data_IF_751674208363
#
_entry.id   IF_751674208363
#
_cell.length_a   1.000
_cell.length_b   1.000
_cell.length_c   1.000
_cell.angle_alpha   90.00
_cell.angle_beta   90.00
_cell.angle_gamma   90.00
#
_symmetry.space_group_name_H-M   'P 1'
#
loop_
_entity.id
_entity.type
_entity.pdbx_description
1 polymer ?
#
# COMPACT_ATOMS: atom_id res chain seq x y z
N UNK A 1 -9.10 29.11 7.19
CA UNK A 1 -8.04 28.53 5.95
C UNK A 1 -8.48 30.13 5.07
N UNK A 2 -7.31 29.96 4.48
CA UNK A 2 -6.70 30.83 3.17
C UNK A 2 -6.96 29.95 1.66
N UNK A 3 -7.23 28.66 1.50
CA UNK A 3 -7.47 27.56 0.59
C UNK A 3 -8.45 28.06 -0.44
N UNK A 4 -9.23 28.43 -1.48
CA UNK A 4 -10.42 28.13 -1.61
C UNK A 4 -11.14 27.05 -1.85
N UNK A 5 -11.71 26.73 -2.33
CA UNK A 5 -13.16 25.75 -2.46
C UNK A 5 -12.36 25.25 -4.14
N UNK A 6 -12.00 26.23 -4.87
CA UNK A 6 -11.19 25.34 -6.48
C UNK A 6 -9.59 24.91 -5.97
N UNK A 7 -9.03 24.58 -4.61
CA UNK A 7 -7.82 24.17 -4.32
C UNK A 7 -6.74 25.44 -4.19
N UNK A 8 -6.60 27.10 -4.43
CA UNK A 8 -5.88 27.55 -4.76
C UNK A 8 -5.77 28.55 -3.88
N UNK A 9 -4.20 28.46 -2.70
CA UNK A 9 -4.43 28.84 -1.67
C UNK A 9 -3.93 30.53 -2.47
N UNK A 10 -4.79 30.98 -1.37
CA UNK A 10 -5.21 32.71 -1.65
C UNK A 10 -3.91 33.09 -0.66
N UNK A 11 -3.04 32.72 -0.22
CA UNK A 11 -1.61 33.23 0.89
C UNK A 11 -0.77 33.51 -0.22
N UNK A 12 -0.72 32.86 -1.14
CA UNK A 12 0.34 32.69 -1.49
C UNK A 12 0.16 33.66 -3.38
N UNK A 13 -1.17 34.04 -3.15
CA UNK A 13 -1.66 34.36 -4.60
C UNK A 13 -0.91 36.14 -4.76
N UNK A 14 -0.55 36.33 -5.39
CA UNK A 14 -0.42 37.55 -5.78
C UNK A 14 -1.32 38.69 -5.73
N UNK A 15 -2.48 38.36 -6.78
CA UNK A 15 -3.63 39.29 -6.66
C UNK A 15 -4.06 39.62 -5.46
N UNK A 16 -3.80 38.73 -4.34
CA UNK A 16 -4.35 39.07 -2.83
C UNK A 16 -3.37 39.68 -2.33
N UNK A 17 -2.32 39.79 -2.37
CA UNK A 17 -1.12 40.55 -1.84
C UNK A 17 -0.88 41.53 -2.38
N UNK A 18 -1.52 42.05 -3.57
CA UNK A 18 -1.35 43.24 -4.18
C UNK A 18 -3.05 43.96 -3.55
N UNK A 19 -3.74 43.47 -2.85
CA UNK A 19 -5.12 43.96 -2.66
C UNK A 19 -6.00 44.08 -3.22
N UNK A 20 -5.53 43.30 -4.76
CA UNK A 20 -6.83 43.25 -5.35
C UNK A 20 -8.02 42.16 -5.38
N UNK A 21 -7.58 41.12 -4.18
CA UNK A 21 -8.98 40.12 -3.90
C UNK A 21 -8.29 39.32 -2.21
N UNK A 22 -9.32 39.49 -1.91
CA UNK A 22 -9.63 39.00 -0.58
C UNK A 22 -10.05 37.22 -0.61
N UNK A 23 -9.57 36.58 0.60
CA UNK A 23 -9.58 35.18 0.17
C UNK A 23 -11.46 34.65 -0.23
N UNK A 24 -11.42 33.75 -0.33
CA UNK A 24 -12.90 32.79 -0.45
C UNK A 24 -13.10 31.79 0.46
N UNK A 25 -12.04 31.21 1.26
CA UNK A 25 -11.81 30.22 1.84
C UNK A 25 -12.64 28.93 1.11
N UNK A 26 -12.29 27.64 2.19
CA UNK A 26 -13.44 26.92 1.84
C UNK A 26 -14.91 27.39 1.22
N UNK A 27 -15.61 26.10 0.19
CA UNK A 27 -16.74 26.64 0.32
C UNK A 27 -17.85 26.50 1.51
N UNK A 28 -17.46 25.30 2.14
CA UNK A 28 -18.38 25.61 3.67
C UNK A 28 -18.16 26.33 4.18
N UNK A 29 -17.32 27.70 4.29
CA UNK A 29 -17.03 28.65 4.88
C UNK A 29 -18.26 29.29 5.27
N UNK A 30 -17.58 30.55 6.06
CA UNK A 30 -18.26 32.05 6.39
C UNK A 30 -17.84 32.93 5.28
N UNK A 31 -15.91 32.54 5.20
CA UNK A 31 -15.45 33.70 4.00
C UNK A 31 -16.05 33.62 2.80
N UNK A 32 -16.57 32.01 2.42
CA UNK A 32 -17.24 31.82 1.20
C UNK A 32 -18.15 32.25 0.87
N UNK A 33 -18.92 32.76 1.92
CA UNK A 33 -20.33 33.09 1.88
C UNK A 33 -19.79 34.66 1.92
N UNK A 34 -19.41 35.41 2.27
CA UNK A 34 -18.81 36.60 2.00
C UNK A 34 -18.04 37.12 1.23
N UNK A 35 -17.31 36.22 0.55
CA UNK A 35 -16.90 36.18 -0.73
C UNK A 35 -18.24 36.29 -2.49
N UNK A 36 -18.85 35.46 -2.17
CA UNK A 36 -19.96 35.02 -2.92
C UNK A 36 -21.13 36.64 -3.17
N UNK A 37 -21.20 37.18 -1.84
CA UNK A 37 -22.10 37.94 -1.56
C UNK A 37 -21.18 39.18 -2.08
N UNK A 38 -19.62 39.30 -2.05
CA UNK A 38 -19.41 40.51 -2.28
C UNK A 38 -19.03 40.47 -4.23
N UNK A 39 -18.73 39.45 -4.72
CA UNK A 39 -18.82 39.29 -5.95
C UNK A 39 -20.16 39.29 -6.77
N UNK A 40 -21.25 38.99 -6.42
CA UNK A 40 -22.61 39.17 -6.41
C UNK A 40 -22.40 40.52 -6.53
N UNK A 41 -22.36 41.43 -5.55
CA UNK A 41 -22.08 42.90 -5.73
C UNK A 41 -21.72 43.83 -6.56
N UNK A 42 -20.23 43.51 -6.71
CA UNK A 42 -18.89 43.87 -7.41
C UNK A 42 -19.28 43.21 -8.92
N UNK A 43 -19.45 42.60 -9.47
CA UNK A 43 -19.03 41.51 -10.61
C UNK A 43 -20.77 41.15 -11.56
N UNK A 44 -21.71 41.42 -10.55
CA UNK A 44 -22.89 40.80 -11.02
C UNK A 44 -23.36 39.42 -11.29
N UNK A 45 -22.21 38.95 -10.46
CA UNK A 45 -22.11 37.31 -10.22
C UNK A 45 -21.20 36.54 -9.18
N UNK A 46 -21.76 35.49 -9.10
CA UNK A 46 -20.24 34.70 -7.82
C UNK A 46 -19.37 33.86 -8.61
N UNK A 47 -18.09 33.43 -8.53
CA UNK A 47 -17.58 32.35 -8.94
C UNK A 47 -18.31 31.30 -8.79
N UNK A 48 -18.35 30.45 -10.50
CA UNK A 48 -19.07 29.24 -10.25
C UNK A 48 -18.89 28.34 -9.62
N UNK A 49 -17.52 28.07 -9.62
CA UNK A 49 -16.91 27.15 -8.55
C UNK A 49 -17.24 27.45 -6.98
N UNK A 50 -16.72 28.11 -6.45
CA UNK A 50 -17.60 28.82 -5.16
C UNK A 50 -18.82 29.20 -4.97
N UNK A 51 -19.48 29.41 -5.84
CA UNK A 51 -21.13 28.82 -5.91
C UNK A 51 -21.55 27.04 -5.62
N UNK A 52 -21.20 26.73 -6.43
CA UNK A 52 -21.15 25.64 -6.91
C UNK A 52 -20.92 25.00 -5.48
N UNK A 53 -19.60 25.08 -5.22
CA UNK A 53 -18.73 24.78 -3.46
C UNK A 53 -19.88 24.33 -2.57
N UNK A 54 -20.45 25.58 -2.30
CA UNK A 54 -21.00 26.20 -0.82
C UNK A 54 -22.15 25.57 -1.40
N UNK A 55 -23.22 25.79 -2.35
CA UNK A 55 -24.65 25.03 -2.68
C UNK A 55 -24.52 23.73 -2.15
N UNK A 56 -23.23 22.45 -2.90
CA UNK A 56 -23.27 20.99 -2.36
C UNK A 56 -22.27 20.81 -1.00
N UNK A 57 -22.52 21.99 -0.35
CA UNK A 57 -21.65 21.93 1.12
C UNK A 57 -20.02 21.14 1.01
N UNK A 58 -19.64 21.44 -0.22
CA UNK A 58 -17.84 21.15 -0.88
C UNK A 58 -17.02 21.59 0.00
N UNK A 59 -16.19 21.39 0.72
CA UNK A 59 -14.99 21.94 1.06
C UNK A 59 -14.30 22.50 0.36
N UNK A 60 -13.36 21.17 -0.24
CA UNK A 60 -12.65 21.83 -1.41
C UNK A 60 -13.18 21.18 -2.84
N UNK A 61 -13.43 21.65 -3.57
CA UNK A 61 -13.84 20.41 -5.00
C UNK A 61 -12.48 19.49 -5.02
N UNK A 62 -11.24 19.72 -4.94
CA UNK A 62 -9.94 18.80 -5.40
C UNK A 62 -10.02 18.17 -4.60
N UNK A 63 -10.47 17.91 -3.49
CA UNK A 63 -10.28 16.73 -2.38
C UNK A 63 -11.72 15.81 -2.00
N UNK A 64 -12.34 16.57 -1.86
CA UNK A 64 -14.03 16.02 -1.47
C UNK A 64 -14.86 16.52 -2.51
N UNK A 65 -15.12 16.58 -3.60
CA UNK A 65 -15.76 16.19 -5.00
C UNK A 65 -15.42 15.41 -5.57
N UNK A 66 -15.97 14.29 -5.58
CA UNK A 66 -15.99 13.05 -6.48
C UNK A 66 -16.14 13.16 -8.39
N UNK A 67 -17.00 14.31 -7.97
CA UNK A 67 -17.11 14.48 -9.72
C UNK A 67 -15.97 15.46 -10.48
N UNK A 68 -14.87 15.63 -9.18
CA UNK A 68 -13.65 16.60 -10.28
C UNK A 68 -12.97 15.52 -10.44
N UNK A 69 -12.23 16.05 -11.75
CA UNK A 69 -12.67 17.11 -12.24
C UNK A 69 -13.79 16.41 -13.45
N UNK A 70 -14.20 18.03 -13.14
CA UNK A 70 -15.98 18.35 -14.16
C UNK A 70 -16.07 19.29 -15.02
N UNK A 71 -16.53 19.06 -15.55
CA UNK A 71 -17.29 20.54 -16.54
C UNK A 71 -17.69 21.90 -15.99
N UNK A 72 -17.62 21.93 -15.10
CA UNK A 72 -17.04 23.78 -14.64
C UNK A 72 -15.52 24.36 -14.53
N UNK A 73 -15.25 23.26 -14.33
CA UNK A 73 -13.46 23.60 -14.28
C UNK A 73 -13.02 23.53 -15.61
N UNK A 74 -13.15 22.48 -16.79
CA UNK A 74 -13.60 22.73 -18.18
C UNK A 74 -13.78 23.53 -19.05
N UNK A 75 -15.00 23.58 -18.94
CA UNK A 75 -15.62 25.23 -19.65
C UNK A 75 -15.19 26.77 -19.22
N UNK A 76 -14.89 26.55 -18.19
CA UNK A 76 -14.10 27.88 -17.37
C UNK A 76 -12.75 28.16 -17.57
N UNK A 77 -12.21 27.36 -17.70
CA UNK A 77 -10.31 27.59 -18.27
C UNK A 77 -9.26 27.80 -17.03
N UNK A 78 -10.30 28.04 -15.87
CA UNK A 78 -10.06 28.46 -14.57
C UNK A 78 -10.36 27.89 -13.26
N UNK A 79 -9.36 27.42 -12.36
CA UNK A 79 -7.71 28.04 -11.70
C UNK A 79 -6.60 26.66 -12.58
N UNK A 80 -7.08 26.14 -13.56
CA UNK A 80 -6.75 25.06 -13.94
C UNK A 80 -6.85 24.55 -15.69
N UNK A 81 -5.36 23.86 -15.81
CA UNK A 81 -5.50 24.18 -17.27
C UNK A 81 -5.96 22.59 -17.67
N UNK A 82 -6.12 22.71 -19.06
CA UNK A 82 -6.55 21.45 -19.70
C UNK A 82 -5.77 20.14 -19.37
N UNK A 83 -4.45 20.52 -19.72
CA UNK A 83 -3.81 19.23 -18.97
C UNK A 83 -3.77 19.05 -17.77
N UNK A 84 -3.59 19.81 -16.85
CA UNK A 84 -3.65 19.90 -15.22
C UNK A 84 -4.55 18.42 -15.22
N UNK A 85 -6.06 18.96 -15.88
CA UNK A 85 -7.47 18.54 -15.05
C UNK A 85 -7.06 17.16 -16.32
N UNK A 86 -6.98 17.11 -17.37
CA UNK A 86 -6.66 15.27 -17.71
C UNK A 86 -5.57 14.85 -17.21
N UNK A 87 -4.36 15.14 -16.58
CA UNK A 87 -3.70 14.05 -15.57
C UNK A 87 -4.77 13.97 -14.37
N UNK A 88 -5.70 14.96 -13.93
CA UNK A 88 -6.04 14.37 -12.75
C UNK A 88 -7.38 13.38 -13.44
N UNK A 89 -7.85 13.45 -14.31
CA UNK A 89 -9.01 12.34 -14.75
C UNK A 89 -8.07 11.38 -15.03
N UNK A 90 -7.06 10.92 -15.73
CA UNK A 90 -6.22 9.73 -15.74
C UNK A 90 -5.92 9.27 -14.58
N UNK A 91 -5.37 10.07 -13.22
CA UNK A 91 -4.31 9.23 -12.44
C UNK A 91 -5.76 9.22 -11.20
N UNK A 92 -6.79 9.50 -10.99
CA UNK A 92 -7.75 9.52 -10.16
C UNK A 92 -8.79 7.67 -10.63
N UNK A 93 -8.26 7.26 -12.07
CA UNK A 93 -9.16 6.43 -12.37
C UNK A 93 -8.18 5.44 -12.43
N UNK A 94 -6.71 5.60 -12.24
CA UNK A 94 -5.76 4.33 -12.50
C UNK A 94 -5.86 4.00 -10.94
N UNK A 95 -6.24 2.64 -10.71
CA UNK A 95 -5.37 1.62 -10.21
C UNK A 95 -3.58 1.22 -10.04
N UNK A 96 -2.80 1.14 -9.13
CA UNK A 96 -1.53 1.14 -9.44
C UNK A 96 -1.88 -0.76 -10.06
N UNK A 97 -1.04 -1.17 -10.60
CA UNK A 97 -1.39 -2.35 -11.04
C UNK A 97 -0.77 -3.02 -9.82
N UNK A 98 -1.37 -4.19 -9.68
CA UNK A 98 -1.12 -4.90 -8.30
C UNK A 98 0.00 -5.93 -8.05
N UNK A 99 0.55 -5.86 -7.32
CA UNK A 99 2.22 -6.10 -7.50
C UNK A 99 2.20 -7.81 -8.22
N UNK A 100 1.30 -8.41 -8.27
CA UNK A 100 1.06 -9.77 -8.83
C UNK A 100 1.09 -9.43 -10.10
N UNK A 101 0.45 -8.48 -11.21
CA UNK A 101 0.34 -8.42 -12.22
C UNK A 101 1.17 -7.10 -12.81
N UNK A 102 2.08 -7.33 -11.93
CA UNK A 102 3.52 -6.83 -12.86
C UNK A 102 4.36 -7.18 -13.85
N UNK A 103 5.16 -7.17 -14.56
CA UNK A 103 5.95 -7.49 -15.16
C UNK A 103 7.22 -7.40 -14.23
N UNK A 104 7.31 -7.96 -12.96
CA UNK A 104 8.63 -7.97 -12.25
C UNK A 104 9.85 -8.48 -13.10
N UNK A 105 10.90 -7.89 -13.23
CA UNK A 105 12.30 -7.89 -13.23
C UNK A 105 13.81 -7.65 -12.48
N UNK A 106 13.42 -8.68 -12.19
CA UNK A 106 14.50 -8.68 -10.66
C UNK A 106 16.34 -8.24 -11.28
N UNK A 107 16.66 -6.97 -10.94
CA UNK A 107 17.87 -6.18 -11.13
C UNK A 107 18.65 -7.36 -10.81
N UNK A 108 20.15 -7.74 -12.03
CA UNK A 108 21.01 -8.54 -11.94
C UNK A 108 21.72 -7.87 -10.71
N UNK A 109 22.18 -6.82 -10.79
CA UNK A 109 22.70 -6.13 -9.46
C UNK A 109 22.60 -6.71 -8.37
N UNK A 110 20.97 -7.03 -7.78
CA UNK A 110 20.65 -7.52 -6.35
C UNK A 110 22.10 -8.87 -6.52
N UNK A 111 21.89 -9.38 -7.79
CA UNK A 111 22.82 -11.00 -7.27
C UNK A 111 24.22 -10.49 -7.06
N UNK A 112 24.61 -9.46 -7.71
CA UNK A 112 26.06 -9.19 -7.78
C UNK A 112 26.06 -8.50 -6.55
N UNK A 113 25.68 -7.73 -5.70
CA UNK A 113 25.41 -7.50 -4.73
C UNK A 113 25.80 -8.24 -3.25
N UNK A 114 25.01 -9.41 -3.21
CA UNK A 114 24.64 -10.77 -2.71
C UNK A 114 25.71 -11.40 -2.59
N UNK A 115 26.63 -11.12 -4.09
CA UNK A 115 27.57 -12.35 -4.01
C UNK A 115 28.81 -11.89 -3.49
N UNK A 116 28.61 -10.43 -3.06
CA UNK A 116 29.93 -9.71 -2.55
C UNK A 116 29.97 -9.47 -0.94
N UNK A 117 29.00 -10.38 -0.42
CA UNK A 117 28.62 -9.93 0.82
C UNK A 117 29.59 -11.52 1.82
N UNK A 118 29.81 -10.56 3.01
CA UNK A 118 29.99 -11.88 3.83
C UNK A 118 28.93 -12.54 4.17
N UNK A 119 29.00 -14.06 3.23
CA UNK A 119 27.90 -15.15 3.55
C UNK A 119 27.70 -16.04 5.16
N UNK A 120 29.00 -15.90 5.59
CA UNK A 120 28.70 -16.33 6.93
C UNK A 120 27.67 -15.22 8.03
N UNK A 121 28.18 -14.25 7.85
CA UNK A 121 27.31 -12.93 8.42
C UNK A 121 25.93 -12.89 8.21
N UNK A 122 25.85 -12.69 6.32
CA UNK A 122 24.44 -13.13 6.02
C UNK A 122 23.56 -13.71 6.68
N UNK A 123 24.08 -15.56 6.44
CA UNK A 123 23.34 -16.66 6.88
C UNK A 123 22.48 -16.30 8.25
N UNK A 124 23.64 -16.45 9.44
CA UNK A 124 23.37 -15.90 10.66
C UNK A 124 22.21 -14.91 10.83
N UNK A 125 22.43 -13.53 10.66
CA UNK A 125 22.12 -12.28 10.56
C UNK A 125 20.16 -12.32 10.02
N UNK A 126 20.41 -13.52 8.70
CA UNK A 126 19.22 -13.42 8.39
C UNK A 126 18.23 -14.68 8.89
N UNK A 127 18.84 -15.47 9.57
CA UNK A 127 18.41 -16.69 9.91
C UNK A 127 18.48 -17.85 8.71
N UNK A 128 19.17 -17.94 8.02
CA UNK A 128 19.34 -18.80 6.62
C UNK A 128 20.51 -19.68 7.04
N UNK A 129 20.68 -20.52 5.70
CA UNK A 129 21.92 -21.81 5.78
C UNK A 129 22.56 -21.61 4.58
N UNK A 130 23.57 -20.99 4.89
CA UNK A 130 24.49 -21.49 3.64
C UNK A 130 24.46 -22.90 2.89
N UNK A 131 24.32 -22.95 1.72
CA UNK A 131 23.90 -23.79 0.41
C UNK A 131 25.40 -23.75 -0.15
N UNK A 132 26.08 -24.90 0.29
CA UNK A 132 27.88 -25.45 -1.18
C UNK A 132 27.06 -25.40 -2.94
N UNK A 133 27.43 -25.13 -3.79
CA UNK A 133 28.35 -24.47 -3.27
C UNK A 133 27.87 -22.66 -3.24
N UNK A 134 27.05 -21.85 -4.10
CA UNK A 134 26.76 -20.56 -4.18
C UNK A 134 25.12 -20.21 -4.17
N UNK A 135 24.77 -21.11 -2.81
CA UNK A 135 23.22 -20.83 -2.73
C UNK A 135 22.83 -20.82 -0.63
N UNK A 136 21.98 -19.99 -0.64
CA UNK A 136 21.69 -19.44 0.30
C UNK A 136 19.90 -19.59 0.68
N UNK A 137 20.06 -20.89 1.51
CA UNK A 137 18.36 -21.44 1.98
C UNK A 137 17.94 -20.87 3.29
N UNK A 138 16.32 -20.18 3.11
CA UNK A 138 15.79 -19.97 4.20
C UNK A 138 14.13 -20.31 4.10
N UNK A 139 13.70 -20.15 5.28
CA UNK A 139 12.01 -20.52 4.99
C UNK A 139 11.41 -19.36 4.73
N UNK A 140 10.55 -19.28 3.79
CA UNK A 140 9.46 -19.13 3.36
C UNK A 140 8.00 -19.19 3.44
N UNK A 141 6.94 -19.11 4.59
CA UNK A 141 6.34 -19.52 4.89
C UNK A 141 6.15 -21.18 5.79
N UNK A 142 5.71 -21.86 4.90
CA UNK A 142 5.95 -23.13 5.57
C UNK A 142 7.22 -24.00 4.87
N UNK A 143 7.56 -23.59 3.81
CA UNK A 143 8.55 -24.04 2.33
C UNK A 143 9.98 -23.83 2.81
N UNK A 144 11.01 -24.40 2.46
CA UNK A 144 12.31 -24.28 2.50
C UNK A 144 12.74 -23.56 1.14
N UNK A 145 13.37 -22.60 0.68
CA UNK A 145 13.40 -21.64 -1.03
C UNK A 145 15.19 -21.78 -0.89
N UNK A 146 15.97 -21.74 -1.99
CA UNK A 146 17.36 -21.20 -1.87
C UNK A 146 17.31 -20.00 -3.30
N UNK A 147 17.68 -19.24 -2.52
CA UNK A 147 18.78 -18.09 -3.27
C UNK A 147 20.22 -18.54 -4.09
N UNK A 148 20.05 -19.13 -5.74
CA UNK A 148 21.10 -19.72 -6.05
C UNK A 148 21.85 -18.40 -6.84
N UNK A 149 23.44 -17.99 -6.11
CA UNK A 149 23.74 -17.01 -7.24
C UNK A 149 24.50 -17.59 -8.62
N UNK A 150 24.40 -18.60 -8.80
CA UNK A 150 25.15 -19.57 -10.24
C UNK A 150 23.97 -19.24 -11.19
N UNK A 151 22.83 -19.57 -11.13
CA UNK A 151 21.90 -19.65 -11.79
C UNK A 151 20.92 -18.35 -11.55
N UNK A 152 21.50 -17.38 -10.84
CA UNK A 152 20.67 -15.93 -10.49
C UNK A 152 19.49 -16.37 -10.14
N UNK A 153 18.74 -17.36 -9.71
CA UNK A 153 17.17 -18.08 -9.14
C UNK A 153 16.49 -18.03 -7.92
N UNK A 154 15.55 -18.05 -7.57
CA UNK A 154 15.15 -18.60 -6.49
C UNK A 154 14.53 -20.28 -6.63
N UNK A 155 14.76 -21.14 -5.97
CA UNK A 155 13.88 -22.75 -6.24
C UNK A 155 13.48 -22.53 -4.68
N UNK A 156 12.22 -23.28 -4.99
CA UNK A 156 11.60 -24.42 -3.95
C UNK A 156 12.72 -25.43 -3.13
N UNK A 157 12.78 -25.88 -2.24
CA UNK A 157 13.18 -27.30 -2.12
C UNK A 157 12.10 -28.21 -1.35
N UNK A 158 12.13 -29.02 -1.96
CA UNK A 158 11.53 -30.33 -1.86
C UNK A 158 12.15 -31.81 -1.57
N UNK A 159 11.67 -31.95 -0.75
CA UNK A 159 13.03 -33.44 -0.18
C UNK A 159 14.28 -33.58 -0.49
N UNK A 160 14.49 -32.37 -0.42
CA UNK A 160 16.37 -32.23 -1.08
C UNK A 160 16.59 -31.53 -2.23
N UNK A 161 15.56 -31.45 -3.05
CA UNK A 161 15.73 -30.97 -4.40
C UNK A 161 15.50 -29.78 -4.71
N UNK A 162 16.16 -28.81 -5.08
CA UNK A 162 15.67 -28.25 -6.01
C UNK A 162 14.41 -27.49 -7.31
N UNK A 163 13.55 -27.34 -6.63
CA UNK A 163 12.08 -27.22 -7.86
C UNK A 163 12.33 -25.62 -7.88
N UNK A 164 12.13 -25.69 -9.54
CA UNK A 164 11.94 -24.05 -9.83
C UNK A 164 10.55 -23.56 -9.63
N UNK A 165 10.45 -22.28 -9.17
CA UNK A 165 8.72 -21.46 -8.57
C UNK A 165 9.57 -20.27 -9.57
N UNK A 166 8.25 -20.49 -10.29
CA UNK A 166 8.26 -19.42 -11.13
C UNK A 166 7.42 -18.05 -10.99
N UNK A 167 8.05 -17.57 -9.62
CA UNK A 167 7.55 -16.32 -9.53
C UNK A 167 8.52 -15.50 -9.10
N UNK A 168 8.24 -14.35 -9.96
CA UNK A 168 9.51 -13.05 -10.13
C UNK A 168 9.36 -12.50 -8.87
N UNK A 169 7.88 -11.82 -8.06
CA UNK A 169 8.11 -11.44 -6.99
C UNK A 169 8.28 -12.01 -6.09
N UNK A 170 8.24 -13.63 -6.02
CA UNK A 170 8.78 -14.12 -4.61
C UNK A 170 10.73 -14.15 -5.15
N UNK A 171 11.33 -13.82 -6.41
CA UNK A 171 12.64 -14.03 -6.50
C UNK A 171 13.55 -12.54 -5.70
N UNK A 172 12.40 -11.35 -6.49
CA UNK A 172 12.54 -10.07 -6.31
C UNK A 172 12.93 -9.78 -4.31
N UNK A 173 11.39 -10.10 -3.83
CA UNK A 173 11.42 -9.99 -2.50
C UNK A 173 12.67 -11.17 -1.25
N UNK A 174 13.25 -12.03 -2.36
CA UNK A 174 13.69 -12.87 -1.68
C UNK A 174 15.10 -12.01 -1.18
N UNK A 175 15.98 -11.41 -2.60
CA UNK A 175 16.89 -10.51 -2.30
C UNK A 175 16.89 -9.60 -1.80
N UNK A 176 15.62 -8.66 -1.65
CA UNK A 176 15.78 -7.77 -0.95
C UNK A 176 15.72 -7.65 0.41
N UNK A 177 15.03 -9.35 0.85
CA UNK A 177 15.06 -9.45 2.36
C UNK A 177 16.76 -9.96 2.77
N UNK A 178 17.31 -10.71 2.05
CA UNK A 178 18.62 -11.00 1.62
C UNK A 178 19.78 -9.50 1.82
N UNK A 179 19.55 -8.71 1.39
CA UNK A 179 20.05 -7.81 1.18
C UNK A 179 19.70 -6.78 2.16
N UNK A 180 18.52 -6.73 2.85
CA UNK A 180 18.22 -4.99 3.82
C UNK A 180 18.28 -5.82 5.34
N UNK A 181 17.98 -7.32 5.43
CA UNK A 181 18.24 -8.00 6.75
C UNK A 181 19.14 -7.29 7.59
N UNK A 182 19.05 -7.08 8.97
CA UNK A 182 19.28 -6.43 9.85
C UNK A 182 19.50 -7.67 11.10
N UNK A 183 20.55 -6.99 12.30
CA UNK A 183 20.67 -8.04 13.43
C UNK A 183 19.41 -8.09 13.90
N UNK A 184 18.53 -6.93 14.32
CA UNK A 184 17.68 -7.42 15.31
C UNK A 184 16.77 -8.34 15.04
N UNK A 185 16.23 -8.54 16.15
CA UNK A 185 15.53 -9.82 16.49
C UNK A 185 13.74 -9.35 15.60
N UNK A 186 12.35 -10.04 15.72
CA UNK A 186 11.24 -9.82 16.07
C UNK A 186 10.72 -9.21 16.80
N UNK A 187 10.47 -8.07 17.43
CA UNK A 187 9.85 -7.41 18.59
C UNK A 187 8.74 -7.80 18.98
N UNK A 188 7.79 -8.22 18.01
CA UNK A 188 6.72 -9.10 19.09
C UNK A 188 5.66 -7.81 19.54
N UNK A 189 5.46 -6.82 18.79
CA UNK A 189 4.72 -5.91 18.76
C UNK A 189 4.08 -5.46 17.58
N UNK A 190 2.84 -6.06 17.43
CA UNK A 190 1.72 -5.66 16.27
C UNK A 190 1.40 -4.32 16.10
N UNK A 191 1.39 -3.57 14.77
CA UNK A 191 1.38 -2.43 14.44
C UNK A 191 -0.10 -2.31 13.06
N UNK A 192 -0.15 -1.41 12.94
CA UNK A 192 -1.52 -1.40 11.77
C UNK A 192 -0.31 -0.65 10.45
N UNK A 193 -1.00 -0.60 9.67
CA UNK A 193 -0.49 -0.16 8.52
C UNK A 193 -0.17 1.38 8.11
N UNK A 194 -0.87 2.04 8.97
CA UNK A 194 -0.88 3.49 9.48
C UNK A 194 0.14 3.90 10.79
N UNK A 195 0.14 2.90 11.28
CA UNK A 195 1.61 2.68 12.57
C UNK A 195 2.61 3.24 12.40
N UNK A 196 2.78 2.41 10.81
CA UNK A 196 4.46 2.24 9.96
C UNK A 196 4.35 3.98 9.91
N UNK A 197 6.36 3.97 10.05
CA UNK A 197 6.40 5.22 9.54
C UNK A 197 6.10 5.72 7.78
N UNK A 198 6.33 4.52 7.15
CA UNK A 198 5.90 5.18 5.87
C UNK A 198 4.24 4.17 5.83
N UNK A 199 3.45 4.68 6.79
CA UNK A 199 2.37 4.38 6.77
C UNK A 199 0.93 4.85 5.75
N UNK A 200 1.86 6.40 5.15
CA UNK A 200 1.09 6.78 4.09
C UNK A 200 1.25 6.34 2.67
N UNK A 201 2.09 5.53 2.79
CA UNK A 201 2.31 4.48 1.76
C UNK A 201 1.12 3.52 1.59
N UNK A 202 0.27 2.89 1.87
CA UNK A 202 -0.39 1.96 2.39
C UNK A 202 -2.01 2.30 1.83
N UNK A 203 -2.18 3.79 0.62
CA UNK A 203 -3.46 4.31 0.96
C UNK A 203 -3.48 4.40 -0.66
N UNK A 204 -4.81 4.39 -1.23
CA UNK A 204 -5.18 4.39 -3.54
C UNK A 204 -4.68 3.24 -3.49
N UNK A 205 -3.61 3.45 -4.46
CA UNK A 205 -2.90 2.52 -5.37
C UNK A 205 -2.12 1.64 -4.85
N UNK A 206 -1.78 1.66 -3.29
CA UNK A 206 -1.23 0.93 -3.01
C UNK A 206 -1.85 0.47 -1.54
N UNK A 207 -2.73 0.19 -1.61
CA UNK A 207 -3.75 -0.13 -0.40
C UNK A 207 -3.45 -1.69 -0.57
N UNK A 208 -3.31 -2.26 1.09
CA UNK A 208 -3.45 -3.85 1.41
C UNK A 208 -4.34 -4.30 0.75
N UNK A 209 -4.98 -4.72 -0.93
CA UNK A 209 -5.67 -5.13 -1.32
C UNK A 209 -5.99 -6.69 -0.23
N UNK A 210 -7.27 -7.38 0.17
CA UNK A 210 -7.29 -7.92 1.27
C UNK A 210 -8.78 -8.77 0.86
N UNK A 211 -9.31 -7.92 -0.20
CA UNK A 211 -10.61 -7.96 -0.57
C UNK A 211 -10.94 -9.58 -1.19
N UNK A 212 -10.15 -10.05 -1.67
CA UNK A 212 -10.09 -11.64 -2.05
C UNK A 212 -10.66 -12.71 -0.73
N UNK A 213 -9.67 -12.64 0.13
CA UNK A 213 -9.96 -13.15 1.51
C UNK A 213 -11.04 -12.94 1.94
N UNK A 214 -12.12 -11.46 2.52
CA UNK A 214 -12.71 -11.25 2.70
C UNK A 214 -14.40 -11.68 2.20
N UNK A 215 -13.85 -11.98 0.67
CA UNK A 215 -14.85 -13.01 -0.16
C UNK A 215 -15.00 -14.00 0.14
N UNK A 216 -13.86 -14.73 0.29
CA UNK A 216 -13.47 -16.43 0.35
C UNK A 216 -13.69 -17.23 1.17
N UNK A 217 -13.13 -15.81 2.22
CA UNK A 217 -13.38 -17.00 4.18
C UNK A 217 -14.48 -16.02 5.33
N UNK A 218 -15.42 -14.96 4.43
CA UNK A 218 -15.48 -14.32 5.33
C UNK A 218 -17.12 -14.95 6.22
N UNK A 219 -17.46 -15.85 5.45
CA UNK A 219 -18.57 -17.05 6.25
C UNK A 219 -18.10 -18.31 7.18
N UNK A 220 -16.33 -18.52 6.82
CA UNK A 220 -15.90 -20.01 6.64
C UNK A 220 -14.28 -19.23 7.40
N UNK A 221 -14.43 -19.38 8.89
CA UNK A 221 -13.08 -19.05 9.31
C UNK A 221 -12.33 -20.42 9.33
N UNK A 222 -12.66 -21.84 9.43
CA UNK A 222 -12.20 -23.02 9.08
C UNK A 222 -11.36 -23.48 8.15
N UNK A 223 -12.38 -22.67 6.92
CA UNK A 223 -11.15 -22.88 5.61
C UNK A 223 -10.57 -21.61 6.17
N UNK A 224 -10.33 -20.30 6.21
CA UNK A 224 -9.21 -19.50 6.45
C UNK A 224 -8.50 -20.25 7.71
N UNK A 225 -8.48 -21.05 8.59
CA UNK A 225 -7.32 -21.38 9.79
C UNK A 225 -7.17 -22.54 8.29
N UNK A 226 -7.38 -23.82 7.90
CA UNK A 226 -6.92 -24.72 7.15
C UNK A 226 -6.05 -23.87 6.71
N UNK A 227 -6.34 -22.98 5.59
CA UNK A 227 -5.78 -22.23 4.58
C UNK A 227 -3.81 -22.04 5.15
N UNK A 228 -4.62 -21.12 6.47
CA UNK A 228 -3.26 -20.58 7.21
C UNK A 228 -2.48 -21.81 7.94
N UNK A 229 -3.12 -22.65 8.38
CA UNK A 229 -2.34 -23.74 8.85
C UNK A 229 -1.55 -24.29 7.84
N UNK A 230 -1.89 -24.49 6.82
CA UNK A 230 -1.51 -25.09 5.53
C UNK A 230 0.01 -24.18 5.06
N UNK A 231 0.03 -22.83 5.73
CA UNK A 231 1.00 -22.07 5.16
C UNK A 231 2.24 -21.92 6.67
N UNK A 232 2.13 -22.76 7.78
CA UNK A 232 2.29 -22.45 8.84
C UNK A 232 2.35 -21.31 9.70
N UNK A 233 1.07 -21.45 9.48
CA UNK A 233 0.27 -20.12 10.25
C UNK A 233 0.44 -20.36 11.99
N UNK A 234 0.50 -19.41 13.02
CA UNK A 234 0.28 -19.90 14.23
C UNK A 234 -0.83 -18.96 14.37
N UNK A 235 -2.18 -19.92 15.55
CA UNK A 235 -2.98 -19.02 15.95
C UNK A 235 -2.65 -18.04 16.81
N UNK A 236 -3.56 -16.95 16.48
CA UNK A 236 -3.55 -15.42 17.65
C UNK A 236 -5.29 -15.30 17.70
N UNK A 237 -5.52 -14.93 18.78
CA UNK A 237 -6.26 -14.45 19.89
C UNK A 237 -6.77 -12.79 19.74
N UNK A 238 -6.73 -12.41 18.62
CA UNK A 238 -6.91 -11.17 18.02
C UNK A 238 -8.39 -10.69 17.46
N UNK A 239 -9.01 -11.59 16.79
CA UNK A 239 -10.45 -11.57 15.76
C UNK A 239 -10.70 -12.74 15.98
N UNK A 240 -11.72 -13.16 15.61
CA UNK A 240 -13.03 -14.63 15.18
C UNK A 240 -11.75 -15.78 14.67
N UNK A 241 -10.98 -15.25 13.87
CA UNK A 241 -10.05 -16.13 13.55
C UNK A 241 -8.88 -14.84 13.15
N UNK A 242 -7.80 -15.54 14.00
CA UNK A 242 -6.35 -14.83 13.28
C UNK A 242 -4.85 -15.62 13.33
N UNK A 243 -4.41 -15.05 12.58
CA UNK A 243 -2.89 -16.33 12.05
C UNK A 243 -1.67 -15.38 12.08
N UNK A 244 -0.59 -15.37 12.81
CA UNK A 244 0.79 -15.11 12.18
C UNK A 244 1.38 -15.87 11.87
N UNK A 245 1.67 -15.50 10.32
CA UNK A 245 2.57 -15.86 9.43
C UNK A 245 3.95 -15.38 8.98
N UNK A 246 4.73 -16.48 8.71
CA UNK A 246 6.27 -15.65 8.40
C UNK A 246 7.00 -15.81 7.16
N UNK A 247 6.23 -15.19 6.22
CA UNK A 247 6.84 -15.06 4.45
C UNK A 247 8.52 -14.97 4.81
N UNK A 248 9.05 -14.58 5.95
CA UNK A 248 10.44 -14.45 5.91
C UNK A 248 10.79 -14.69 7.35
N UNK A 249 11.95 -15.36 7.58
CA UNK A 249 12.08 -15.58 9.37
C UNK A 249 11.81 -14.52 10.31
N UNK A 250 12.45 -13.34 9.95
CA UNK A 250 12.51 -12.02 10.35
C UNK A 250 11.18 -10.90 10.17
N UNK A 251 9.93 -11.25 9.63
CA UNK A 251 8.80 -10.75 9.31
C UNK A 251 7.53 -11.32 9.37
N UNK A 252 7.48 -11.23 10.69
CA UNK A 252 6.16 -11.81 10.82
C UNK A 252 4.86 -10.65 10.44
N UNK A 253 3.54 -11.25 9.97
CA UNK A 253 2.61 -10.62 9.50
C UNK A 253 1.37 -11.38 9.91
N UNK A 254 0.25 -10.24 10.92
CA UNK A 254 -0.60 -11.27 11.46
C UNK A 254 -1.93 -10.70 10.40
N UNK A 255 -2.47 -11.91 10.06
CA UNK A 255 -3.81 -11.67 8.84
C UNK A 255 -4.64 -11.96 10.49
N UNK A 256 -5.97 -10.89 10.36
CA UNK A 256 -6.95 -10.97 11.55
C UNK A 256 -8.05 -11.28 10.32
N UNK A 257 -9.19 -11.74 10.56
CA UNK A 257 -10.22 -12.10 9.56
C UNK A 257 -11.75 -12.10 10.87
N UNK A 258 -12.35 -11.23 10.58
CA UNK A 258 -13.53 -10.70 11.57
C UNK A 258 -14.83 -11.25 10.43
N UNK A 259 -15.79 -12.43 10.86
CA UNK A 259 -16.70 -13.09 10.00
C UNK A 259 -17.86 -12.39 9.86
N UNK A 260 -18.34 -11.92 8.49
CA UNK A 260 -19.57 -11.32 8.43
C UNK A 260 -20.85 -12.11 9.50
N UNK A 261 -21.51 -11.15 9.76
CA UNK A 261 -22.72 -11.33 10.65
C UNK A 261 -23.99 -10.71 10.22
N UNK A 262 -24.98 -10.21 10.77
CA UNK A 262 -26.43 -9.70 10.39
C UNK A 262 -26.26 -7.98 10.09
N UNK A 263 -24.87 -7.27 10.69
CA UNK A 263 -25.23 -5.95 10.89
C UNK A 263 -23.92 -5.94 9.88
N UNK A 264 -22.95 -6.15 9.98
CA UNK A 264 -21.67 -6.52 9.07
C UNK A 264 -20.92 -7.15 8.69
N UNK A 265 -20.23 -6.42 7.48
CA UNK A 265 -20.02 -7.22 6.12
C UNK A 265 -18.56 -7.88 6.97
N UNK A 266 -17.75 -9.51 6.63
CA UNK A 266 -16.25 -9.73 6.69
C UNK A 266 -15.86 -8.83 6.61
N UNK A 267 -14.72 -8.94 7.50
CA UNK A 267 -13.38 -7.68 7.31
C UNK A 267 -12.39 -8.34 6.84
N UNK A 268 -11.20 -8.12 6.36
CA UNK A 268 -9.56 -8.82 6.86
C UNK A 268 -8.80 -7.33 7.66
N UNK A 269 -8.53 -7.67 8.24
CA UNK A 269 -7.11 -6.75 8.49
C UNK A 269 -5.49 -7.40 8.79
N UNK A 270 -4.48 -6.19 7.97
CA UNK A 270 -3.29 -7.12 8.40
C UNK A 270 -2.31 -6.19 9.43
N UNK A 271 -1.78 -7.03 10.61
CA UNK A 271 -0.73 -6.07 11.34
C UNK A 271 0.51 -6.57 10.67
N UNK A 272 1.12 -6.04 11.47
CA UNK A 272 2.83 -5.65 11.24
C UNK A 272 3.80 -6.18 12.19
N UNK A 273 4.50 -7.16 12.63
CA UNK A 273 5.30 -6.67 13.77
C UNK A 273 6.67 -5.43 13.69
N UNK A 274 6.75 -4.50 14.37
CA UNK A 274 7.41 -2.89 13.98
C UNK A 274 8.92 -3.78 13.74
N UNK A 275 9.48 -4.62 14.38
CA UNK A 275 10.83 -5.13 12.92
C UNK A 275 10.65 -5.15 11.59
N UNK A 276 9.39 -4.95 11.23
CA UNK A 276 9.83 -5.13 9.46
C UNK A 276 10.35 -3.63 9.26
N UNK A 277 10.28 -2.81 9.16
CA UNK A 277 10.63 -1.48 8.92
C UNK A 277 12.49 -1.31 9.06
N UNK A 278 13.06 -2.36 9.99
CA UNK A 278 14.62 -2.74 10.14
C UNK A 278 14.64 -3.43 8.96
N UNK A 279 14.10 -4.14 7.87
CA UNK A 279 14.32 -4.79 6.91
C UNK A 279 13.61 -4.56 5.53
N UNK A 280 12.75 -3.94 5.51
CA UNK A 280 11.97 -3.96 4.07
C UNK A 280 11.58 -1.99 4.37
N UNK A 281 11.58 -1.54 2.90
CA UNK A 281 10.83 -0.24 2.82
C UNK A 281 9.38 -0.58 2.10
N UNK A 282 8.60 0.36 2.17
CA UNK A 282 7.12 0.40 2.14
C UNK A 282 6.62 -0.57 0.78
N UNK A 283 7.53 -0.62 -0.07
CA UNK A 283 7.12 -1.18 -1.19
C UNK A 283 7.32 -2.79 -1.52
N UNK A 284 8.23 -3.07 -0.50
CA UNK A 284 8.72 -4.31 -0.52
C UNK A 284 7.75 -5.53 0.91
N UNK A 285 7.39 -4.10 1.73
CA UNK A 285 6.00 -4.73 2.64
C UNK A 285 4.97 -5.11 2.28
N UNK A 286 4.24 -4.14 0.84
CA UNK A 286 3.09 -3.98 -0.07
C UNK A 286 3.42 -5.10 -0.85
N UNK A 287 4.68 -5.37 -1.75
CA UNK A 287 4.81 -7.06 -2.37
C UNK A 287 4.51 -8.00 -1.83
N UNK A 288 5.21 -8.19 -0.15
CA UNK A 288 4.96 -9.04 0.87
C UNK A 288 4.03 -9.78 1.24
N UNK A 289 2.90 -8.49 1.15
CA UNK A 289 1.33 -8.99 1.81
C UNK A 289 0.98 -9.63 0.25
N UNK A 290 1.10 -8.94 -0.69
CA UNK A 290 0.80 -9.08 -2.22
C UNK A 290 0.75 -10.50 -2.42
N UNK A 291 1.36 -10.75 -1.83
CA UNK A 291 2.53 -12.70 -2.03
C UNK A 291 1.83 -13.35 -1.10
N UNK A 292 1.72 -13.20 0.04
CA UNK A 292 1.05 -13.85 1.27
C UNK A 292 -0.74 -14.13 0.92
N UNK A 293 -1.00 -13.12 0.78
CA UNK A 293 -2.67 -13.25 0.39
C UNK A 293 -2.84 -13.84 -0.86
N UNK A 294 -2.04 -13.60 -1.79
CA UNK A 294 -2.36 -14.99 -2.48
C UNK A 294 -1.93 -16.23 -2.18
N UNK A 295 -1.01 -16.59 -1.78
CA UNK A 295 -0.87 -17.90 -1.08
C UNK A 295 -1.88 -18.37 -0.44
N UNK A 296 -2.58 -17.60 0.78
CA UNK A 296 -3.54 -18.04 1.15
C UNK A 296 -4.80 -18.25 0.70
N UNK A 297 -4.77 -17.13 -0.37
CA UNK A 297 -5.93 -17.75 -1.41
C UNK A 297 -5.95 -19.13 -2.31
N UNK A 298 -4.93 -19.28 -2.61
CA UNK A 298 -4.42 -20.95 -3.51
C UNK A 298 -4.25 -21.81 -2.15
N UNK A 299 -3.65 -21.83 -0.99
CA UNK A 299 -4.20 -23.15 -0.15
C UNK A 299 -5.16 -23.64 0.21
N UNK A 300 -6.36 -22.96 -0.39
CA UNK A 300 -7.54 -23.78 0.06
C UNK A 300 -7.60 -25.32 -1.00
N UNK A 301 -7.32 -25.27 -1.73
CA UNK A 301 -7.16 -26.34 -2.85
C UNK A 301 -6.74 -27.40 -2.95
#
# INVERSE_FOLDING_TARGET
MSTGACGINCDVCRLRHAGVCSTCGPGNSPEAARKIEAQKRILGRPCPLLECARDRGVRHCFLDCDLFPCERFEDGGYPYSPGFLSMQKRRRNQSAPHPQDMDIQTPGEYWDELARMDMAGLCRRSLSMCQPPAGISLSFLNEDIVADMESRTVFRLSGGRKESCRNSLLELLTLVYLLGVKDGGVQNRPAGPRDLKDGHFFQGPHELDVSGLEKKYGRDPDAFEKAAKKLGGVPQDMADAAFRLRPFPKIPLYYLLWTQDGEFPARVSILFDRSIESHFEADAIWGTVSLVTRRLMEADG
#
